data_IF_023615168440
#
_entry.id   IF_023615168440
#
_cell.length_a   1.000
_cell.length_b   1.000
_cell.length_c   1.000
_cell.angle_alpha   90.00
_cell.angle_beta   90.00
_cell.angle_gamma   90.00
#
_symmetry.space_group_name_H-M   'P 1'
#
loop_
_entity.id
_entity.type
_entity.pdbx_description
1 polymer ?
#
# COMPACT_ATOMS: atom_id res chain seq x y z
N UNK A 1 -36.34 24.95 58.49
CA UNK A 1 -36.41 24.87 57.24
C UNK A 1 -35.55 25.79 56.57
N UNK A 2 -34.69 26.44 56.85
CA UNK A 2 -33.56 27.28 56.32
C UNK A 2 -32.30 26.01 56.16
N UNK A 3 -31.87 25.18 57.06
CA UNK A 3 -30.65 24.31 57.26
C UNK A 3 -31.38 23.47 56.06
N UNK A 4 -32.40 22.49 56.13
CA UNK A 4 -32.80 21.79 55.18
C UNK A 4 -32.63 22.48 53.91
N UNK A 5 -32.54 23.25 53.63
CA UNK A 5 -32.33 23.96 51.89
C UNK A 5 -31.26 24.26 51.96
N UNK A 6 -30.22 24.83 52.86
CA UNK A 6 -28.95 25.02 51.91
C UNK A 6 -28.21 23.41 52.00
N UNK A 7 -28.32 22.04 52.65
CA UNK A 7 -28.00 21.27 52.42
C UNK A 7 -28.56 20.63 51.39
N UNK A 8 -29.61 20.61 50.67
CA UNK A 8 -29.94 20.21 49.47
C UNK A 8 -29.55 20.84 48.39
N UNK A 9 -29.13 22.03 48.35
CA UNK A 9 -28.25 22.83 47.47
C UNK A 9 -26.61 22.33 47.34
N UNK A 10 -26.07 22.31 48.10
CA UNK A 10 -25.06 21.76 48.98
C UNK A 10 -24.73 19.92 47.82
N UNK A 11 -25.84 19.40 48.46
CA UNK A 11 -25.74 18.19 47.75
C UNK A 11 -26.29 17.76 46.18
N UNK A 12 -26.84 19.08 45.71
CA UNK A 12 -26.41 18.91 44.12
C UNK A 12 -26.02 19.65 43.55
N UNK A 13 -24.88 20.86 44.04
CA UNK A 13 -23.23 21.21 43.80
C UNK A 13 -22.46 20.00 43.62
N UNK A 14 -22.82 19.41 44.87
CA UNK A 14 -21.36 17.75 44.75
C UNK A 14 -22.06 16.72 43.62
N UNK A 15 -23.08 16.69 43.34
CA UNK A 15 -24.14 16.11 41.91
C UNK A 15 -22.89 16.27 40.86
N UNK A 16 -23.19 17.17 40.85
CA UNK A 16 -22.76 17.95 39.21
C UNK A 16 -21.12 17.73 38.98
N UNK A 17 -20.63 17.21 39.95
CA UNK A 17 -19.38 17.27 39.41
C UNK A 17 -18.68 15.53 39.39
N UNK A 18 -19.50 14.63 39.36
CA UNK A 18 -19.48 13.29 38.75
C UNK A 18 -20.58 13.31 37.40
N UNK A 19 -18.96 13.53 36.73
CA UNK A 19 -19.38 13.34 35.08
C UNK A 19 -18.26 11.97 34.65
N UNK A 20 -18.96 10.87 34.76
CA UNK A 20 -18.17 10.49 33.85
C UNK A 20 -18.09 10.72 32.39
N UNK A 21 -16.70 10.95 31.74
CA UNK A 21 -16.67 11.23 30.68
C UNK A 21 -15.66 10.13 29.90
N UNK A 22 -15.87 8.87 29.01
CA UNK A 22 -15.15 8.17 28.91
C UNK A 22 -14.80 9.06 27.56
N UNK A 23 -12.99 8.81 27.34
CA UNK A 23 -12.47 9.77 26.07
C UNK A 23 -13.05 8.67 24.97
N UNK A 24 -13.34 9.28 23.74
CA UNK A 24 -13.63 8.67 22.36
C UNK A 24 -12.49 7.88 21.94
N UNK A 25 -12.70 6.53 22.00
CA UNK A 25 -11.42 5.97 21.32
C UNK A 25 -11.89 6.26 19.76
N UNK A 26 -10.76 6.56 19.47
CA UNK A 26 -10.53 6.89 17.68
C UNK A 26 -11.05 5.38 16.91
N UNK A 27 -11.64 5.72 15.95
CA UNK A 27 -12.36 4.86 14.82
C UNK A 27 -10.54 4.47 14.27
N UNK A 28 -10.77 2.98 14.40
CA UNK A 28 -9.46 2.18 13.34
C UNK A 28 -9.30 2.96 12.00
N UNK A 29 -8.30 2.34 11.25
CA UNK A 29 -7.97 3.62 9.81
C UNK A 29 -8.70 2.46 9.14
N UNK A 30 -9.51 3.04 8.20
CA UNK A 30 -10.37 2.20 6.89
C UNK A 30 -9.35 1.91 6.00
N UNK A 31 -9.28 0.90 5.30
CA UNK A 31 -8.85 0.90 4.30
C UNK A 31 -9.42 0.54 3.32
N UNK A 32 -9.09 1.11 2.11
CA UNK A 32 -9.81 0.82 0.42
C UNK A 32 -10.28 -0.97 0.43
N UNK A 33 -11.18 -1.08 0.29
CA UNK A 33 -11.46 -2.60 -0.09
C UNK A 33 -11.40 -2.50 -1.55
N UNK A 34 -10.87 -3.05 -2.30
CA UNK A 34 -10.37 -3.13 -3.59
C UNK A 34 -10.86 -4.86 -4.08
N UNK A 35 -11.89 -4.74 -4.63
CA UNK A 35 -12.57 -5.75 -5.29
C UNK A 35 -11.98 -5.88 -7.20
N UNK A 36 -11.41 -7.49 -6.72
CA UNK A 36 -10.89 -7.77 -7.90
C UNK A 36 -11.29 -8.50 -8.78
N UNK A 37 -11.84 -8.23 -9.82
CA UNK A 37 -13.00 -9.30 -10.72
C UNK A 37 -11.80 -10.99 -10.68
N UNK A 38 -12.85 -11.73 -11.18
CA UNK A 38 -12.48 -13.18 -11.71
C UNK A 38 -10.74 -13.19 -11.51
N UNK A 39 -10.04 -13.97 -11.39
CA UNK A 39 -8.51 -14.77 -10.96
C UNK A 39 -8.31 -15.04 -12.53
N UNK A 40 -9.21 -14.76 -13.51
CA UNK A 40 -8.64 -16.17 -14.69
C UNK A 40 -7.28 -15.26 -15.53
N UNK A 41 -6.55 -16.13 -15.97
CA UNK A 41 -5.30 -15.47 -16.89
C UNK A 41 -5.46 -16.30 -17.79
N UNK A 42 -4.88 -15.58 -19.08
CA UNK A 42 -4.15 -15.78 -20.20
C UNK A 42 -2.70 -15.47 -20.64
N UNK A 43 -2.28 -16.07 -21.30
CA UNK A 43 -0.74 -16.31 -21.76
C UNK A 43 -0.88 -15.03 -22.92
N UNK A 44 -0.28 -14.02 -22.58
CA UNK A 44 0.71 -13.44 -23.44
C UNK A 44 1.88 -13.24 -23.66
N UNK A 45 2.25 -12.52 -24.68
CA UNK A 45 3.84 -12.51 -24.87
C UNK A 45 4.44 -10.91 -25.11
N UNK A 46 5.27 -10.82 -24.28
CA UNK A 46 6.22 -9.58 -23.91
C UNK A 46 7.06 -9.68 -25.52
N UNK A 47 7.21 -7.63 -25.96
CA UNK A 47 7.52 -7.46 -27.38
C UNK A 47 8.91 -8.21 -27.05
N UNK A 48 9.53 -8.90 -25.74
CA UNK A 48 11.08 -9.18 -25.59
C UNK A 48 10.86 -10.98 -25.81
N UNK A 49 9.55 -11.17 -26.38
CA UNK A 49 9.84 -12.62 -26.38
C UNK A 49 9.34 -13.52 -25.13
N UNK A 50 9.92 -12.97 -24.03
CA UNK A 50 9.45 -13.50 -22.81
C UNK A 50 7.91 -13.54 -22.30
N UNK A 51 7.26 -14.61 -22.22
CA UNK A 51 6.07 -15.08 -22.26
C UNK A 51 5.51 -15.59 -20.62
N UNK A 52 4.46 -14.58 -20.34
CA UNK A 52 3.41 -14.88 -18.94
C UNK A 52 2.14 -15.21 -18.59
N UNK A 53 1.60 -15.31 -17.98
CA UNK A 53 0.35 -15.55 -17.44
C UNK A 53 -0.01 -13.90 -17.05
N UNK A 54 -1.26 -13.13 -17.80
CA UNK A 54 -1.76 -11.62 -17.26
C UNK A 54 -3.21 -12.14 -16.97
N UNK A 55 -3.49 -11.35 -15.86
CA UNK A 55 -5.01 -11.34 -15.43
C UNK A 55 -5.96 -10.97 -17.04
N UNK A 56 -7.23 -11.37 -17.24
CA UNK A 56 -7.90 -11.04 -18.16
C UNK A 56 -8.26 -9.46 -18.04
N UNK A 57 -8.57 -8.97 -17.01
CA UNK A 57 -8.82 -7.52 -16.41
C UNK A 57 -7.58 -6.39 -16.99
N UNK A 58 -6.19 -6.87 -17.71
CA UNK A 58 -5.14 -6.31 -17.68
C UNK A 58 -4.91 -6.40 -19.13
N UNK A 59 -4.23 -5.38 -19.33
CA UNK A 59 -3.48 -5.46 -21.05
C UNK A 59 -2.15 -5.03 -20.90
N UNK A 60 -1.27 -5.40 -21.94
CA UNK A 60 -0.21 -5.55 -22.14
C UNK A 60 0.13 -4.14 -22.85
N UNK A 61 0.83 -3.35 -22.33
CA UNK A 61 1.36 -1.88 -22.83
C UNK A 61 2.47 -1.82 -23.23
N UNK A 62 2.73 -1.86 -24.83
CA UNK A 62 4.30 -1.89 -24.93
C UNK A 62 5.10 -0.67 -24.64
N UNK A 63 6.36 -0.54 -24.11
CA UNK A 63 7.08 0.71 -24.11
C UNK A 63 8.22 0.72 -25.46
N UNK A 64 8.18 1.73 -26.51
CA UNK A 64 9.53 1.82 -27.05
C UNK A 64 10.76 2.73 -26.19
N UNK A 65 11.27 2.34 -26.02
CA UNK A 65 12.61 3.25 -25.25
C UNK A 65 13.56 2.62 -25.89
N UNK A 66 14.18 3.94 -26.77
CA UNK A 66 15.90 3.46 -26.87
C UNK A 66 16.90 3.24 -26.10
N UNK A 67 16.18 3.62 -24.89
CA UNK A 67 16.96 3.84 -23.71
C UNK A 67 17.33 2.66 -23.09
N UNK A 68 16.61 1.68 -23.32
CA UNK A 68 16.09 0.31 -22.50
C UNK A 68 17.17 -0.43 -22.71
N UNK A 69 18.48 0.12 -23.33
CA UNK A 69 19.41 -1.30 -23.71
C UNK A 69 19.29 -2.53 -23.34
N UNK A 70 19.93 -3.39 -23.09
CA UNK A 70 19.84 -4.51 -22.52
C UNK A 70 18.68 -5.21 -21.98
N UNK A 71 17.79 -4.41 -21.28
CA UNK A 71 16.90 -4.49 -20.70
C UNK A 71 15.73 -4.15 -21.48
N UNK A 72 14.26 -4.79 -20.93
CA UNK A 72 12.87 -4.71 -21.99
C UNK A 72 12.13 -4.22 -20.73
N UNK A 73 11.50 -3.19 -21.71
CA UNK A 73 10.31 -2.16 -20.29
C UNK A 73 8.89 -2.57 -21.48
N UNK A 74 8.11 -2.79 -20.38
CA UNK A 74 6.76 -2.94 -20.66
C UNK A 74 5.89 -2.53 -19.84
N UNK A 75 4.45 -1.89 -19.51
CA UNK A 75 3.80 -2.22 -18.74
C UNK A 75 2.40 -3.01 -18.75
N UNK A 76 2.10 -3.12 -17.51
CA UNK A 76 0.77 -3.98 -17.22
C UNK A 76 -0.09 -2.76 -17.04
N UNK A 77 -1.48 -2.46 -18.14
CA UNK A 77 -2.28 -1.66 -17.61
C UNK A 77 -3.57 -2.03 -17.07
N UNK A 78 -3.91 -1.55 -16.36
CA UNK A 78 -5.53 -2.29 -15.58
C UNK A 78 -6.03 -0.70 -15.60
N UNK A 79 -7.12 -1.03 -16.50
CA UNK A 79 -7.91 0.23 -17.18
C UNK A 79 -9.26 0.52 -16.50
N UNK A 80 -9.63 -0.65 -15.55
CA UNK A 80 -10.82 -0.25 -14.42
C UNK A 80 -10.64 0.32 -13.25
N UNK A 81 -8.96 0.11 -12.84
CA UNK A 81 -8.55 0.11 -11.83
C UNK A 81 -7.67 1.37 -12.10
N UNK A 82 -7.51 2.11 -12.92
CA UNK A 82 -6.47 3.05 -13.83
C UNK A 82 -4.82 2.85 -13.22
N UNK A 83 -4.97 1.79 -13.30
CA UNK A 83 -3.52 1.79 -12.35
C UNK A 83 -2.51 0.84 -13.63
N UNK A 84 -1.10 1.44 -13.53
CA UNK A 84 0.20 0.88 -14.44
C UNK A 84 1.05 0.08 -13.56
N UNK A 85 1.39 -1.53 -14.02
CA UNK A 85 2.48 -1.75 -12.98
C UNK A 85 3.31 -1.71 -14.33
N UNK A 86 4.50 -1.21 -14.16
CA UNK A 86 6.25 -0.71 -14.84
C UNK A 86 7.05 -2.14 -14.46
N UNK A 87 7.00 -2.35 -15.86
CA UNK A 87 8.04 -3.91 -15.54
C UNK A 87 9.24 -3.85 -16.40
N UNK A 88 10.31 -4.31 -15.78
CA UNK A 88 11.58 -4.34 -16.18
C UNK A 88 12.32 -5.55 -16.49
N UNK A 89 12.27 -6.32 -17.60
CA UNK A 89 12.95 -7.74 -17.90
C UNK A 89 14.24 -7.56 -18.23
N UNK A 90 15.75 -7.83 -17.24
CA UNK A 90 16.98 -7.93 -17.41
C UNK A 90 17.52 -9.19 -17.54
N UNK A 91 18.58 -9.22 -18.39
CA UNK A 91 19.44 -11.08 -19.08
C UNK A 91 19.91 -11.09 -17.07
N UNK A 92 20.30 -12.30 -17.07
CA UNK A 92 21.06 -12.77 -15.91
C UNK A 92 22.44 -13.32 -16.47
N UNK A 93 23.52 -12.31 -15.59
CA UNK A 93 24.49 -12.62 -16.62
C UNK A 93 25.92 -13.03 -15.20
N UNK A 94 25.66 -14.00 -14.78
CA UNK A 94 26.03 -13.98 -13.66
C UNK A 94 26.57 -13.11 -12.27
N UNK A 95 25.35 -12.09 -12.41
CA UNK A 95 25.29 -10.78 -11.51
C UNK A 95 24.07 -10.43 -10.87
N UNK A 96 23.27 -12.32 -10.54
CA UNK A 96 22.18 -12.20 -9.98
C UNK A 96 21.93 -11.60 -8.13
N UNK A 97 23.28 -11.76 -7.62
CA UNK A 97 22.99 -10.78 -6.41
C UNK A 97 23.06 -9.16 -6.13
N UNK A 98 24.22 -8.59 -7.36
CA UNK A 98 23.84 -7.20 -7.77
C UNK A 98 22.65 -6.58 -7.79
N UNK A 99 21.73 -7.68 -8.97
CA UNK A 99 20.75 -7.32 -9.62
C UNK A 99 19.31 -7.02 -8.43
N UNK A 100 19.83 -8.20 -7.28
CA UNK A 100 18.56 -8.07 -6.43
C UNK A 100 18.75 -6.79 -5.60
N UNK A 101 20.43 -6.53 -5.18
CA UNK A 101 20.41 -5.49 -4.41
C UNK A 101 19.97 -3.93 -5.17
N UNK A 102 20.26 -4.11 -6.35
CA UNK A 102 19.67 -2.73 -7.13
C UNK A 102 18.04 -2.50 -7.11
N UNK A 103 17.33 -4.06 -7.31
CA UNK A 103 16.16 -3.67 -7.00
C UNK A 103 15.25 -3.81 -6.03
N UNK A 104 16.05 -3.69 -4.71
CA UNK A 104 16.28 -3.51 -2.93
C UNK A 104 16.03 -2.27 -3.10
N UNK A 105 17.15 -1.58 -3.49
CA UNK A 105 17.62 0.27 -3.06
C UNK A 105 16.76 0.66 -4.56
N UNK A 106 15.97 0.58 -5.83
CA UNK A 106 14.91 0.95 -5.94
C UNK A 106 14.13 1.35 -5.29
N UNK A 107 13.39 0.73 -5.01
CA UNK A 107 12.65 0.23 -3.60
C UNK A 107 12.49 1.25 -2.68
N UNK A 108 13.72 1.57 -2.28
CA UNK A 108 14.08 2.16 -0.81
C UNK A 108 14.68 3.55 -1.32
N UNK A 109 14.88 4.04 -2.57
CA UNK A 109 15.67 4.68 -3.06
C UNK A 109 14.62 6.32 -2.54
N UNK A 110 13.37 6.10 -2.21
CA UNK A 110 12.35 7.32 -1.69
C UNK A 110 12.15 7.39 -0.23
N UNK A 111 12.60 6.19 0.38
CA UNK A 111 12.19 6.08 1.75
C UNK A 111 12.43 6.79 2.56
N UNK A 112 14.13 7.48 1.90
CA UNK A 112 14.47 8.92 2.89
C UNK A 112 13.90 10.07 3.18
N UNK A 113 12.64 9.86 3.06
CA UNK A 113 11.40 11.32 2.66
C UNK A 113 9.62 10.48 3.47
N UNK A 114 9.44 8.78 3.46
CA UNK A 114 8.38 8.51 3.84
C UNK A 114 8.65 7.54 5.41
N UNK A 115 7.93 8.16 6.78
CA UNK A 115 7.66 7.94 7.45
C UNK A 115 7.49 6.64 8.28
N UNK A 116 6.94 6.00 6.64
CA UNK A 116 5.93 4.74 6.82
C UNK A 116 6.15 3.34 7.01
N UNK A 117 7.33 3.30 6.33
CA UNK A 117 7.99 1.97 5.51
C UNK A 117 9.11 1.22 6.50
N UNK A 118 8.68 0.15 7.37
CA UNK A 118 9.53 -0.85 8.20
C UNK A 118 10.40 -1.63 7.54
N UNK A 119 11.60 -1.84 7.79
CA UNK A 119 12.42 -2.74 6.93
C UNK A 119 12.39 -3.70 7.84
N UNK A 120 11.76 -5.15 7.18
CA UNK A 120 11.85 -6.70 7.85
C UNK A 120 12.77 -7.03 7.52
N UNK A 121 13.77 -7.28 7.59
CA UNK A 121 14.89 -8.51 7.38
C UNK A 121 14.93 -9.62 7.54
N UNK A 122 14.61 -10.53 6.86
CA UNK A 122 14.69 -12.10 7.22
C UNK A 122 15.82 -12.14 6.72
N UNK A 123 16.16 -13.19 8.36
CA UNK A 123 17.66 -13.42 8.33
C UNK A 123 16.96 -15.10 7.62
N UNK A 124 18.00 -15.60 7.22
CA UNK A 124 18.06 -17.33 6.55
C UNK A 124 18.92 -18.40 7.07
#
# INVERSE_FOLDING_TARGET
MKQIRCNLIYALLISALIGCHSPPIPRQKGYFKITLPNQDFIMDTTNCGSSFEIPIYSHLEKVNSDKSGESCWFNLRFSDFNARLHCTDVPINNNLESLMIDAQELVFSHDMKASGISRIRVEG
#
